data_IF_503253878640
#
_entry.id   IF_503253878640
#
_cell.length_a   1.000
_cell.length_b   1.000
_cell.length_c   1.000
_cell.angle_alpha   90.00
_cell.angle_beta   90.00
_cell.angle_gamma   90.00
#
_symmetry.space_group_name_H-M   'P 1'
#
loop_
_entity.id
_entity.type
_entity.pdbx_description
1 polymer ?
#
# COMPACT_ATOMS: atom_id res chain seq x y z
N UNK A 1 16.93 -54.44 -21.68
CA UNK A 1 17.51 -53.55 -20.09
C UNK A 1 17.66 -52.16 -20.33
N UNK A 2 18.70 -51.44 -21.15
CA UNK A 2 19.13 -49.92 -21.27
C UNK A 2 17.85 -48.76 -21.45
N UNK A 3 16.83 -49.77 -22.24
CA UNK A 3 15.48 -48.37 -22.29
C UNK A 3 14.63 -48.42 -21.09
N UNK A 4 14.77 -49.91 -20.09
CA UNK A 4 14.08 -49.22 -19.29
C UNK A 4 14.49 -48.55 -17.82
N UNK A 5 16.46 -48.56 -17.81
CA UNK A 5 16.63 -47.58 -16.81
C UNK A 5 16.68 -46.19 -17.35
N UNK A 6 16.87 -46.10 -18.94
CA UNK A 6 16.72 -44.47 -19.06
C UNK A 6 15.32 -44.42 -18.63
N UNK A 7 14.10 -44.80 -18.82
CA UNK A 7 12.50 -44.25 -17.92
C UNK A 7 12.66 -44.23 -16.76
N UNK A 8 13.23 -45.17 -16.14
CA UNK A 8 13.60 -44.35 -14.59
C UNK A 8 13.97 -43.47 -14.38
N UNK A 9 15.43 -43.07 -15.35
CA UNK A 9 16.24 -42.19 -15.13
C UNK A 9 15.40 -40.74 -15.04
N UNK A 10 14.69 -40.89 -16.46
CA UNK A 10 13.83 -39.42 -17.16
C UNK A 10 12.60 -39.37 -15.80
N UNK A 11 12.13 -40.21 -15.43
CA UNK A 11 10.63 -40.59 -14.19
C UNK A 11 11.64 -39.80 -13.10
N UNK A 12 12.54 -39.94 -13.18
CA UNK A 12 13.74 -39.72 -11.35
C UNK A 12 13.49 -38.22 -11.83
N UNK A 13 14.21 -37.60 -12.94
CA UNK A 13 14.01 -36.56 -13.15
C UNK A 13 13.64 -35.58 -12.82
N UNK A 14 11.76 -36.16 -13.84
CA UNK A 14 10.85 -35.28 -14.04
C UNK A 14 10.58 -34.77 -12.49
N UNK A 15 10.36 -36.11 -11.54
CA UNK A 15 9.89 -35.38 -10.64
C UNK A 15 10.90 -34.47 -9.55
N UNK A 16 12.24 -34.50 -9.64
CA UNK A 16 12.94 -33.54 -8.56
C UNK A 16 12.76 -31.99 -9.34
N UNK A 17 12.53 -32.55 -10.82
CA UNK A 17 12.16 -30.70 -10.93
C UNK A 17 11.13 -30.41 -10.59
N UNK A 18 9.39 -31.28 -10.59
CA UNK A 18 7.96 -31.17 -10.18
C UNK A 18 8.59 -30.61 -8.50
N UNK A 19 9.33 -31.53 -8.09
CA UNK A 19 9.61 -30.90 -6.43
C UNK A 19 10.50 -29.71 -6.18
N UNK A 20 11.63 -29.31 -7.20
CA UNK A 20 11.94 -28.00 -6.96
C UNK A 20 11.41 -27.10 -7.17
N UNK A 21 10.67 -26.87 -8.23
CA UNK A 21 9.50 -26.19 -8.65
C UNK A 21 8.58 -25.85 -7.91
N UNK A 22 8.01 -26.55 -7.10
CA UNK A 22 6.61 -26.53 -5.73
C UNK A 22 7.83 -25.77 -4.66
N UNK A 23 9.02 -25.97 -4.39
CA UNK A 23 9.59 -25.68 -3.66
C UNK A 23 9.79 -24.15 -3.58
N UNK A 24 10.33 -23.54 -4.80
CA UNK A 24 10.66 -22.47 -5.07
C UNK A 24 9.18 -21.40 -5.10
N UNK A 25 7.97 -22.18 -5.41
CA UNK A 25 6.90 -21.51 -5.44
C UNK A 25 6.68 -21.29 -3.97
N UNK A 26 6.61 -22.01 -3.04
CA UNK A 26 6.50 -21.92 -1.63
C UNK A 26 7.76 -20.68 -1.07
N UNK A 27 8.63 -20.82 -1.43
CA UNK A 27 10.25 -19.83 -0.89
C UNK A 27 9.17 -18.39 -1.09
N UNK A 28 8.81 -18.14 -2.67
CA UNK A 28 8.03 -17.07 -2.93
C UNK A 28 6.74 -16.37 -2.14
N UNK A 29 5.75 -17.40 -2.43
CA UNK A 29 5.02 -17.43 -1.18
C UNK A 29 5.44 -17.02 0.70
N UNK A 30 6.34 -17.38 0.76
CA UNK A 30 7.17 -17.10 2.34
C UNK A 30 7.73 -15.96 2.16
N UNK A 31 8.75 -15.38 0.82
CA UNK A 31 9.13 -14.56 1.21
C UNK A 31 7.96 -13.20 1.03
N UNK A 32 7.23 -13.21 0.22
CA UNK A 32 6.23 -12.26 -0.09
C UNK A 32 5.27 -12.21 1.19
N UNK A 33 5.32 -13.27 1.98
CA UNK A 33 4.58 -13.00 3.60
C UNK A 33 4.94 -12.08 4.36
N UNK A 34 6.81 -12.72 4.85
CA UNK A 34 7.50 -11.61 5.28
C UNK A 34 7.85 -10.45 4.97
N UNK A 35 8.32 -10.33 3.71
CA UNK A 35 8.04 -9.05 3.14
C UNK A 35 7.00 -7.92 3.62
N UNK A 36 5.59 -8.50 3.45
CA UNK A 36 4.12 -7.63 3.74
C UNK A 36 4.59 -7.51 5.42
N UNK A 37 4.94 -8.70 6.32
CA UNK A 37 4.75 -8.41 7.82
C UNK A 37 5.64 -7.26 8.40
N UNK A 38 7.17 -7.36 7.59
CA UNK A 38 8.40 -6.54 7.95
C UNK A 38 7.51 -5.27 7.40
N UNK A 39 6.74 -4.80 6.24
CA UNK A 39 6.95 -3.64 5.80
C UNK A 39 5.69 -3.28 6.42
N UNK A 40 4.69 -4.46 7.52
CA UNK A 40 3.42 -3.63 8.03
C UNK A 40 4.42 -2.92 9.79
N UNK A 41 5.19 -3.81 10.18
CA UNK A 41 5.97 -3.38 10.78
C UNK A 41 7.02 -2.11 11.12
N UNK A 42 7.70 -1.81 10.09
CA UNK A 42 8.37 -0.55 9.28
C UNK A 42 7.27 0.68 9.69
N UNK A 43 6.40 0.40 8.74
CA UNK A 43 4.91 1.57 8.91
C UNK A 43 4.37 1.53 10.41
N UNK A 44 4.15 0.63 11.75
CA UNK A 44 3.63 0.47 12.62
C UNK A 44 4.80 1.19 13.52
N UNK A 45 6.16 0.90 13.54
CA UNK A 45 7.16 1.80 14.51
C UNK A 45 7.15 3.44 14.19
N UNK A 46 6.99 3.43 12.48
CA UNK A 46 7.34 4.56 12.29
C UNK A 46 5.96 5.57 12.64
N UNK A 47 5.19 4.98 12.79
CA UNK A 47 3.70 5.95 13.36
C UNK A 47 3.87 5.64 14.82
N UNK A 48 4.29 4.77 15.32
CA UNK A 48 4.63 4.96 17.16
C UNK A 48 5.59 6.07 17.75
N UNK A 49 6.61 6.38 16.43
CA UNK A 49 7.63 6.94 16.82
C UNK A 49 6.74 8.66 16.11
N UNK A 50 6.04 8.62 15.20
CA UNK A 50 5.56 9.79 15.02
C UNK A 50 4.65 10.41 16.18
N UNK A 51 3.75 9.17 16.97
CA UNK A 51 2.65 9.34 18.17
C UNK A 51 3.79 9.84 19.42
N UNK A 52 4.81 9.39 19.64
CA UNK A 52 5.40 9.37 20.78
C UNK A 52 6.15 11.19 20.69
N UNK A 53 6.42 11.49 19.59
CA UNK A 53 6.79 12.85 19.47
C UNK A 53 5.38 13.73 19.56
N UNK A 54 4.84 13.43 19.06
CA UNK A 54 3.35 14.35 19.33
C UNK A 54 2.74 14.30 21.01
N UNK A 55 2.80 13.04 21.46
CA UNK A 55 2.71 12.93 22.95
C UNK A 55 3.93 13.93 23.56
N UNK A 56 4.72 13.77 23.24
CA UNK A 56 6.10 14.46 24.30
C UNK A 56 6.01 15.52 24.26
N UNK A 57 5.80 16.27 22.86
CA UNK A 57 5.54 17.96 22.71
C UNK A 57 3.87 18.32 23.03
N UNK A 58 3.42 17.45 23.43
CA UNK A 58 2.02 17.96 24.23
C UNK A 58 2.21 18.05 25.86
N UNK A 59 3.27 17.03 26.23
CA UNK A 59 3.71 16.71 27.53
C UNK A 59 4.41 18.11 28.52
N UNK A 60 5.54 18.70 27.23
CA UNK A 60 5.92 19.41 27.44
C UNK A 60 5.14 20.94 27.74
N UNK A 61 4.14 20.81 27.21
CA UNK A 61 3.16 22.16 27.32
C UNK A 61 2.16 21.95 28.67
N UNK A 62 1.84 20.59 29.25
CA UNK A 62 1.21 20.31 30.67
C UNK A 62 2.18 20.41 31.52
N UNK A 63 3.56 20.58 31.43
CA UNK A 63 4.51 20.77 32.87
C UNK A 63 4.11 21.85 33.59
N UNK A 64 3.51 20.85 34.75
CA UNK A 64 3.37 21.17 36.36
C UNK A 64 4.14 22.46 37.01
N UNK A 65 4.67 23.26 36.82
CA UNK A 65 5.40 24.89 36.71
C UNK A 65 4.53 25.33 37.85
N UNK A 66 3.26 25.62 37.60
CA UNK A 66 1.58 26.00 38.66
C UNK A 66 1.06 25.23 39.53
N UNK A 67 2.06 24.49 40.05
CA UNK A 67 1.11 23.65 41.12
C UNK A 67 1.52 23.60 42.69
N UNK A 68 1.40 25.06 43.50
CA UNK A 68 2.08 25.87 44.40
C UNK A 68 1.85 23.97 45.57
N UNK A 69 3.01 23.60 46.20
CA UNK A 69 2.65 22.54 47.14
C UNK A 69 2.66 22.69 48.51
N UNK A 70 1.13 23.32 48.58
CA UNK A 70 1.05 24.00 50.16
C UNK A 70 0.75 23.10 50.72
N UNK A 71 1.93 22.97 51.73
CA UNK A 71 1.87 22.35 53.31
C UNK A 71 0.99 23.46 53.87
N UNK A 72 0.32 22.61 54.85
CA UNK A 72 -0.57 23.57 56.19
C UNK A 72 -0.91 22.37 57.53
N UNK A 73 -1.03 22.70 58.20
CA UNK A 73 -1.12 21.70 59.64
C UNK A 73 -2.36 22.30 59.88
N UNK A 74 -3.57 21.70 60.39
CA UNK A 74 -4.52 21.97 61.34
C UNK A 74 -5.79 22.95 60.85
N UNK A 75 -6.55 22.22 60.01
CA UNK A 75 -8.03 22.71 60.68
C UNK A 75 -9.06 22.33 59.74
N UNK A 76 -9.46 20.96 59.78
CA UNK A 76 -10.18 20.35 58.48
C UNK A 76 -11.43 20.85 58.33
N UNK A 77 -12.03 21.04 59.34
CA UNK A 77 -14.05 20.73 58.46
C UNK A 77 -14.09 21.95 57.92
N UNK A 78 -13.82 23.68 58.70
CA UNK A 78 -14.16 25.10 58.04
C UNK A 78 -13.43 25.38 56.69
N UNK A 79 -12.09 25.27 56.77
CA UNK A 79 -11.20 25.45 55.31
C UNK A 79 -11.94 24.51 54.24
N UNK A 80 -12.50 23.41 54.34
CA UNK A 80 -12.61 22.99 53.05
C UNK A 80 -14.17 23.02 52.42
N UNK A 81 -14.71 23.57 53.05
CA UNK A 81 -16.12 24.11 52.45
C UNK A 81 -16.07 25.22 51.98
N UNK A 82 -14.78 26.14 52.11
CA UNK A 82 -14.93 27.76 51.38
C UNK A 82 -13.52 27.63 50.40
N UNK A 83 -12.81 26.45 50.73
CA UNK A 83 -12.22 25.94 49.68
C UNK A 83 -12.56 24.78 48.68
N UNK A 84 -13.71 24.07 48.72
CA UNK A 84 -14.42 23.13 47.91
C UNK A 84 -15.65 24.14 46.82
N UNK A 85 -15.98 25.46 47.90
CA UNK A 85 -16.89 26.41 46.94
C UNK A 85 -15.90 27.09 46.14
N UNK A 86 -14.65 27.05 46.03
CA UNK A 86 -13.98 27.93 45.43
C UNK A 86 -13.40 26.63 44.41
N UNK A 87 -12.85 25.57 44.74
CA UNK A 87 -12.99 24.36 43.59
C UNK A 87 -14.09 23.90 42.42
N UNK A 88 -15.46 24.17 43.52
CA UNK A 88 -16.55 24.03 42.44
C UNK A 88 -17.04 25.47 41.48
N UNK A 89 -16.19 26.41 42.15
CA UNK A 89 -16.44 27.66 40.84
C UNK A 89 -14.97 27.74 40.11
N UNK A 90 -14.07 27.00 40.37
CA UNK A 90 -12.66 26.72 39.34
C UNK A 90 -13.66 25.71 38.60
N UNK A 91 -13.43 24.57 39.24
CA UNK A 91 -13.93 23.49 38.15
C UNK A 91 -15.70 23.82 37.51
N UNK A 92 -16.17 24.79 38.00
CA UNK A 92 -17.55 25.88 37.00
C UNK A 92 -16.59 26.78 35.76
N UNK A 93 -15.54 27.11 35.86
CA UNK A 93 -14.80 27.62 34.84
C UNK A 93 -13.83 26.95 33.85
N UNK A 94 -13.40 26.09 34.67
CA UNK A 94 -12.60 25.13 33.85
C UNK A 94 -12.90 23.94 33.58
N UNK A 95 -14.56 23.88 33.42
CA UNK A 95 -14.89 22.50 32.29
C UNK A 95 -14.71 22.86 30.85
N UNK A 96 -14.28 23.94 30.30
CA UNK A 96 -14.10 24.22 29.29
C UNK A 96 -13.36 23.07 28.18
N UNK A 97 -12.32 22.81 29.48
CA UNK A 97 -11.11 21.62 28.88
C UNK A 97 -10.73 20.34 29.19
N UNK A 98 -11.96 19.94 29.96
CA UNK A 98 -12.67 18.65 30.19
C UNK A 98 -13.24 18.03 28.59
N UNK A 99 -13.89 19.06 28.42
CA UNK A 99 -14.67 18.94 26.73
C UNK A 99 -13.47 19.14 25.84
N UNK A 100 -12.64 19.88 26.18
CA UNK A 100 -11.71 20.22 25.26
C UNK A 100 -10.60 19.13 24.88
N UNK A 101 -10.05 18.29 26.02
CA UNK A 101 -9.39 17.27 26.05
C UNK A 101 -9.83 16.06 25.20
N UNK A 102 -11.66 15.52 25.46
CA UNK A 102 -11.95 14.48 24.25
C UNK A 102 -11.55 15.37 23.17
N UNK A 103 -12.10 16.23 22.46
CA UNK A 103 -12.03 17.04 21.69
C UNK A 103 -11.08 16.95 20.77
N UNK A 104 -10.00 17.73 21.49
CA UNK A 104 -8.78 18.21 21.10
C UNK A 104 -7.77 16.82 20.20
N UNK A 105 -8.19 15.15 21.43
CA UNK A 105 -7.42 14.00 21.30
C UNK A 105 -8.17 13.26 19.74
N UNK A 106 -9.37 13.61 19.36
CA UNK A 106 -10.35 13.44 18.72
C UNK A 106 -9.78 14.35 17.16
N UNK A 107 -9.54 15.39 17.48
CA UNK A 107 -9.28 16.05 16.23
C UNK A 107 -7.43 15.84 15.89
N UNK A 108 -6.87 15.13 16.46
CA UNK A 108 -5.57 15.05 16.52
C UNK A 108 -5.48 13.57 15.93
N UNK A 109 -6.33 12.27 16.16
CA UNK A 109 -6.72 11.33 15.78
C UNK A 109 -7.56 11.62 14.39
N UNK A 110 -8.06 12.66 13.86
CA UNK A 110 -8.64 12.61 12.38
C UNK A 110 -7.35 13.61 11.61
N UNK A 111 -6.61 13.94 12.05
CA UNK A 111 -5.44 14.61 10.96
C UNK A 111 -4.46 13.49 10.99
N UNK A 112 -4.31 12.40 12.11
CA UNK A 112 -3.63 11.41 11.63
C UNK A 112 -4.25 10.51 10.81
N UNK A 113 -5.29 10.38 10.59
CA UNK A 113 -6.14 9.53 10.27
C UNK A 113 -5.82 9.97 8.60
N UNK A 114 -6.35 11.36 8.17
CA UNK A 114 -5.77 12.13 7.02
C UNK A 114 -4.34 11.97 6.60
N UNK A 115 -3.27 12.26 7.19
CA UNK A 115 -2.02 12.32 7.21
C UNK A 115 -1.54 10.42 6.86
N UNK A 116 -1.92 9.52 7.61
CA UNK A 116 -1.52 8.00 6.54
C UNK A 116 -2.28 7.63 5.95
N UNK A 117 -3.50 8.28 5.71
CA UNK A 117 -3.84 7.84 4.61
C UNK A 117 -3.65 8.48 2.73
N UNK A 118 -2.80 9.60 3.08
CA UNK A 118 -2.26 10.86 1.91
C UNK A 118 -0.95 9.42 1.92
N UNK A 119 -0.26 9.42 3.24
CA UNK A 119 0.88 8.41 3.03
C UNK A 119 0.92 7.07 2.16
N UNK A 120 0.13 6.14 2.50
CA UNK A 120 -0.84 4.99 1.99
C UNK A 120 -1.07 5.14 0.47
N UNK A 121 -1.62 6.29 0.10
CA UNK A 121 -1.92 6.56 -1.19
C UNK A 121 -0.86 6.45 -2.44
N UNK A 122 0.39 7.82 -2.02
CA UNK A 122 0.76 7.69 -2.21
C UNK A 122 2.51 6.55 -2.41
N UNK A 123 2.54 5.66 -1.44
CA UNK A 123 3.29 4.38 -1.40
C UNK A 123 2.54 3.23 -2.43
N UNK A 124 0.96 3.61 -2.58
CA UNK A 124 0.01 2.33 -3.22
C UNK A 124 0.23 2.87 -4.77
N UNK A 125 0.34 4.14 -5.17
CA UNK A 125 0.54 4.81 -6.45
C UNK A 125 2.17 4.14 -6.94
N UNK A 126 2.94 4.23 -5.85
CA UNK A 126 4.79 4.10 -6.42
C UNK A 126 4.45 2.85 -6.68
N UNK A 127 4.07 1.89 -5.83
CA UNK A 127 4.25 0.22 -6.08
C UNK A 127 3.41 -0.32 -7.47
N UNK A 128 2.29 0.55 -7.06
CA UNK A 128 1.62 0.55 -8.56
C UNK A 128 2.01 1.09 -10.06
N UNK A 129 2.64 1.95 -9.99
CA UNK A 129 3.57 2.15 -10.97
C UNK A 129 4.69 1.32 -11.36
N UNK A 130 5.46 0.77 -10.35
CA UNK A 130 6.72 -0.13 -10.59
C UNK A 130 6.19 -0.86 -11.30
N UNK A 131 5.03 -1.84 -10.73
CA UNK A 131 4.30 -2.98 -11.04
C UNK A 131 3.64 -3.01 -12.53
N UNK A 132 3.61 -1.81 -12.56
CA UNK A 132 2.67 -1.37 -14.28
C UNK A 132 4.21 -1.51 -15.16
N UNK A 133 5.03 -0.84 -14.39
CA UNK A 133 5.86 -0.70 -15.77
C UNK A 133 6.53 -2.02 -16.17
N UNK A 134 6.76 -2.83 -15.11
CA UNK A 134 6.95 -4.03 -15.17
C UNK A 134 6.15 -5.07 -16.40
N UNK A 135 4.87 -5.35 -16.19
CA UNK A 135 3.95 -5.41 -16.59
C UNK A 135 3.73 -5.47 -18.19
N UNK A 136 3.48 -3.78 -18.26
CA UNK A 136 3.72 -3.04 -19.47
C UNK A 136 4.95 -3.88 -20.54
N UNK A 137 6.32 -3.86 -19.79
CA UNK A 137 7.55 -4.48 -20.54
C UNK A 137 6.73 -5.46 -21.30
N UNK A 138 6.59 -6.51 -20.17
CA UNK A 138 6.39 -8.22 -20.79
C UNK A 138 5.33 -8.31 -21.53
N UNK A 139 4.06 -7.41 -21.93
CA UNK A 139 3.15 -7.42 -23.03
C UNK A 139 3.86 -6.63 -23.88
N UNK A 140 4.50 -6.16 -24.28
CA UNK A 140 5.27 -5.23 -25.25
C UNK A 140 5.88 -6.47 -25.88
N UNK A 141 6.75 -6.99 -24.80
CA UNK A 141 7.55 -8.22 -25.18
C UNK A 141 6.52 -9.02 -26.11
N UNK A 142 5.68 -9.74 -25.43
CA UNK A 142 4.97 -10.33 -26.42
C UNK A 142 4.24 -10.25 -27.22
N UNK A 143 3.86 -8.91 -27.61
CA UNK A 143 3.02 -8.59 -28.94
C UNK A 143 4.15 -8.34 -30.22
N UNK A 144 5.84 -7.76 -29.51
CA UNK A 144 6.58 -8.08 -30.13
C UNK A 144 6.96 -9.42 -30.57
N UNK A 145 7.12 -10.31 -29.99
CA UNK A 145 6.89 -11.50 -30.52
C UNK A 145 6.43 -12.24 -31.40
N UNK A 146 4.87 -12.48 -31.14
CA UNK A 146 3.71 -12.21 -31.67
C UNK A 146 4.03 -11.80 -33.19
N UNK A 147 3.88 -10.67 -33.23
CA UNK A 147 4.06 -10.00 -34.68
C UNK A 147 5.29 -10.35 -35.53
N UNK A 148 6.21 -10.26 -35.08
CA UNK A 148 8.01 -11.26 -35.41
C UNK A 148 7.29 -12.85 -35.85
N UNK A 149 6.59 -13.57 -35.40
CA UNK A 149 6.16 -15.11 -35.90
C UNK A 149 5.03 -14.96 -37.06
N UNK A 150 4.32 -14.01 -36.54
CA UNK A 150 3.20 -13.42 -38.20
C UNK A 150 3.99 -13.02 -39.50
N UNK A 151 5.27 -12.30 -39.27
CA UNK A 151 5.95 -11.97 -39.92
C UNK A 151 6.86 -13.62 -40.86
N UNK A 152 6.76 -14.53 -40.19
CA UNK A 152 8.02 -15.66 -40.32
C UNK A 152 9.30 -15.47 -40.07
N UNK A 153 9.72 -14.48 -38.99
CA UNK A 153 11.05 -14.26 -38.36
C UNK A 153 11.10 -15.86 -37.89
N UNK A 154 10.08 -16.51 -37.14
CA UNK A 154 11.25 -17.45 -36.64
C UNK A 154 11.48 -18.60 -37.28
N UNK A 155 11.27 -18.88 -38.50
CA UNK A 155 12.08 -19.59 -39.51
C UNK A 155 13.03 -19.58 -39.49
N UNK A 156 13.70 -18.11 -39.45
CA UNK A 156 14.93 -17.87 -39.80
C UNK A 156 15.85 -17.91 -38.39
N UNK A 157 15.22 -17.78 -37.25
CA UNK A 157 15.32 -17.09 -36.35
C UNK A 157 15.05 -18.00 -34.79
N UNK A 158 14.71 -19.30 -35.03
CA UNK A 158 14.10 -19.83 -34.13
C UNK A 158 14.40 -19.49 -32.37
N UNK A 159 14.91 -19.12 -31.88
CA UNK A 159 15.12 -18.61 -30.85
C UNK A 159 15.57 -17.51 -30.32
N UNK A 160 14.59 -16.26 -31.79
CA UNK A 160 13.85 -15.32 -31.16
C UNK A 160 13.11 -14.69 -30.01
N UNK A 161 12.17 -15.78 -29.86
CA UNK A 161 11.47 -15.29 -28.51
C UNK A 161 11.97 -15.52 -27.22
N UNK A 162 13.17 -16.33 -26.85
CA UNK A 162 13.74 -16.30 -25.62
C UNK A 162 15.03 -15.16 -26.01
N UNK A 163 15.34 -14.97 -27.04
CA UNK A 163 16.36 -13.14 -26.91
C UNK A 163 15.38 -12.09 -26.74
N UNK A 164 14.22 -12.15 -27.11
CA UNK A 164 13.52 -10.88 -27.03
C UNK A 164 12.94 -10.98 -25.62
N UNK A 165 12.92 -12.04 -24.67
CA UNK A 165 12.19 -12.36 -23.81
C UNK A 165 13.19 -11.66 -22.62
N UNK A 166 14.20 -11.95 -23.19
CA UNK A 166 15.48 -11.35 -21.87
C UNK A 166 16.38 -10.09 -22.32
N UNK A 167 15.35 -8.81 -23.62
CA UNK A 167 15.92 -7.59 -23.54
C UNK A 167 15.51 -7.10 -22.65
N UNK A 168 15.99 -6.19 -22.24
CA UNK A 168 15.69 -5.21 -20.92
C UNK A 168 14.78 -4.22 -21.35
N UNK A 169 14.35 -4.04 -22.90
CA UNK A 169 12.96 -3.24 -23.33
C UNK A 169 12.39 -3.56 -24.39
N UNK A 170 11.21 -3.70 -24.86
CA UNK A 170 10.56 -4.14 -26.29
C UNK A 170 11.18 -2.73 -27.47
N UNK A 171 11.98 -1.91 -27.28
CA UNK A 171 12.08 -0.86 -27.75
C UNK A 171 13.41 -1.94 -28.99
N UNK A 172 14.36 -2.74 -28.36
CA UNK A 172 15.73 -3.56 -28.60
C UNK A 172 15.27 -3.96 -29.87
N UNK A 173 13.69 -3.78 -30.39
CA UNK A 173 13.34 -4.34 -31.33
C UNK A 173 13.49 -3.81 -32.88
N UNK A 174 13.77 -2.80 -32.36
CA UNK A 174 14.28 -1.70 -33.92
C UNK A 174 15.21 -1.70 -34.39
N UNK A 175 16.09 -2.40 -33.18
CA UNK A 175 17.68 -2.55 -33.86
C UNK A 175 17.67 -3.88 -33.94
N UNK A 176 16.78 -5.38 -33.97
CA UNK A 176 16.77 -6.11 -34.95
C UNK A 176 16.67 -6.61 -36.21
N UNK A 177 17.45 -5.38 -37.23
CA UNK A 177 17.28 -5.58 -38.46
C UNK A 177 18.38 -6.51 -38.96
N UNK A 178 20.07 -6.25 -38.17
CA UNK A 178 20.84 -6.68 -38.90
C UNK A 178 20.60 -8.41 -38.53
N UNK A 179 20.06 -9.07 -36.88
CA UNK A 179 19.71 -10.06 -36.45
C UNK A 179 19.20 -11.11 -37.10
N UNK A 180 17.78 -10.18 -37.78
CA UNK A 180 17.10 -10.69 -38.70
C UNK A 180 17.67 -11.22 -40.09
N UNK A 181 18.14 -10.32 -40.58
CA UNK A 181 18.63 -10.35 -41.64
C UNK A 181 19.40 -10.94 -42.43
N UNK A 182 20.79 -11.39 -41.18
CA UNK A 182 21.54 -11.65 -41.91
C UNK A 182 21.71 -13.16 -41.49
N UNK A 183 20.81 -14.00 -41.55
CA UNK A 183 20.28 -15.42 -40.89
C UNK A 183 19.73 -15.59 -42.58
N UNK A 184 18.24 -14.55 -42.30
CA UNK A 184 17.42 -14.52 -43.85
C UNK A 184 18.59 -14.79 -45.11
N UNK A 185 19.26 -14.42 -44.93
CA UNK A 185 20.40 -13.99 -46.34
C UNK A 185 20.88 -15.28 -46.53
N UNK A 186 21.64 -16.01 -45.69
CA UNK A 186 22.43 -17.25 -45.53
C UNK A 186 21.06 -18.19 -45.53
N UNK A 187 20.10 -18.74 -45.63
CA UNK A 187 18.80 -19.55 -45.43
C UNK A 187 18.42 -19.15 -47.25
N UNK A 188 18.01 -18.11 -47.62
CA UNK A 188 17.60 -17.35 -49.11
C UNK A 188 18.63 -17.67 -50.20
N UNK A 189 19.92 -17.66 -49.79
CA UNK A 189 20.97 -18.13 -50.81
C UNK A 189 21.32 -19.68 -50.86
N UNK A 190 21.26 -20.19 -50.10
CA UNK A 190 21.39 -22.19 -50.22
C UNK A 190 19.87 -22.86 -50.74
N UNK A 191 19.02 -21.73 -50.53
CA UNK A 191 17.76 -22.23 -50.61
C UNK A 191 16.94 -23.03 -51.96
N UNK A 192 16.46 -23.72 -51.92
CA UNK A 192 16.06 -24.88 -53.01
C UNK A 192 14.74 -23.73 -53.63
N UNK A 193 13.87 -23.85 -54.45
CA UNK A 193 12.79 -23.51 -55.50
C UNK A 193 12.02 -22.93 -54.22
N UNK A 194 11.58 -24.39 -54.13
CA UNK A 194 10.34 -24.61 -52.94
C UNK A 194 10.53 -23.49 -51.77
N UNK A 195 11.65 -23.04 -50.84
CA UNK A 195 12.27 -22.80 -49.52
C UNK A 195 12.11 -20.90 -49.87
N UNK A 196 12.58 -20.75 -50.90
CA UNK A 196 12.47 -19.67 -52.12
C UNK A 196 11.20 -18.93 -52.13
N UNK A 197 10.40 -19.41 -52.65
CA UNK A 197 8.82 -19.22 -53.23
C UNK A 197 8.23 -19.30 -51.76
N UNK A 198 8.40 -20.09 -51.38
CA UNK A 198 7.23 -20.51 -49.70
C UNK A 198 7.49 -19.59 -48.83
N UNK A 199 9.12 -19.17 -48.68
CA UNK A 199 9.52 -18.43 -46.96
C UNK A 199 10.48 -17.63 -47.26
N UNK A 200 11.26 -17.02 -48.46
CA UNK A 200 11.67 -16.10 -48.71
C UNK A 200 11.22 -14.78 -49.65
N UNK A 201 10.36 -15.27 -50.92
CA UNK A 201 9.54 -14.38 -51.26
C UNK A 201 8.52 -13.97 -50.60
N UNK A 202 7.44 -14.42 -49.67
CA UNK A 202 6.68 -14.12 -48.58
C UNK A 202 6.84 -13.69 -47.45
N UNK A 203 8.16 -13.41 -47.16
CA UNK A 203 8.73 -12.53 -46.12
C UNK A 203 9.48 -11.40 -46.78
N UNK A 204 9.50 -11.26 -48.32
CA UNK A 204 9.90 -9.91 -48.73
C UNK A 204 8.86 -9.17 -49.06
N UNK A 205 7.63 -9.77 -49.73
CA UNK A 205 6.64 -8.86 -49.44
C UNK A 205 5.54 -8.31 -48.49
N UNK A 206 5.71 -9.85 -46.64
CA UNK A 206 5.08 -9.13 -45.68
C UNK A 206 6.58 -7.53 -45.39
N UNK A 207 7.60 -7.84 -45.85
CA UNK A 207 8.42 -6.54 -45.07
C UNK A 207 8.15 -5.41 -45.85
N UNK A 208 7.26 -5.33 -47.27
CA UNK A 208 7.40 -4.82 -49.12
C UNK A 208 8.20 -4.00 -49.27
N UNK A 209 9.68 -5.23 -49.09
CA UNK A 209 10.42 -5.29 -50.29
C UNK A 209 10.35 -5.83 -51.88
N UNK A 210 9.01 -6.49 -52.37
CA UNK A 210 8.50 -6.63 -53.11
C UNK A 210 7.16 -6.46 -53.24
N UNK A 211 6.56 -5.81 -54.12
CA UNK A 211 5.14 -6.24 -54.22
C UNK A 211 4.23 -6.97 -54.87
N UNK A 212 3.18 -7.48 -54.14
CA UNK A 212 2.48 -8.23 -55.47
C UNK A 212 2.83 -9.31 -56.37
N UNK A 213 3.14 -8.37 -57.15
CA UNK A 213 3.20 -8.09 -58.62
C UNK A 213 4.79 -8.55 -58.87
N UNK A 214 5.62 -8.58 -58.01
CA UNK A 214 7.10 -9.44 -57.81
C UNK A 214 8.41 -8.34 -58.39
N UNK A 215 7.60 -7.18 -58.66
CA UNK A 215 8.43 -5.79 -59.08
C UNK A 215 9.21 -5.34 -57.59
N UNK A 216 10.64 -4.67 -57.50
CA UNK A 216 11.66 -3.80 -56.27
C UNK A 216 9.91 -2.92 -56.03
N UNK A 217 10.11 -2.37 -54.67
CA UNK A 217 9.60 -1.20 -54.47
C UNK A 217 10.49 -0.72 -53.62
N UNK A 218 10.97 -1.17 -52.60
CA UNK A 218 11.85 -0.63 -51.54
C UNK A 218 13.06 -1.61 -51.38
N UNK A 219 14.40 -0.81 -51.05
CA UNK A 219 15.56 -1.49 -50.58
C UNK A 219 15.45 -2.11 -49.52
N UNK A 220 15.75 -3.43 -49.40
CA UNK A 220 15.75 -4.71 -48.42
C UNK A 220 16.11 -3.94 -46.76
N UNK A 221 17.23 -2.83 -46.79
CA UNK A 221 18.21 -2.60 -45.96
C UNK A 221 17.03 -1.42 -44.97
N UNK A 222 15.75 -0.66 -45.94
CA UNK A 222 15.02 0.37 -45.55
C UNK A 222 13.55 -0.27 -45.03
N UNK A 223 13.42 -1.38 -45.80
CA UNK A 223 12.23 -2.16 -45.17
C UNK A 223 11.98 -2.60 -44.09
N UNK A 224 12.65 -2.94 -44.03
CA UNK A 224 12.65 -4.42 -42.33
C UNK A 224 12.89 -3.18 -41.04
N UNK A 225 13.83 -2.19 -41.00
CA UNK A 225 13.59 -1.43 -39.59
C UNK A 225 12.31 -0.66 -39.71
N UNK A 226 11.73 -0.34 -41.08
CA UNK A 226 10.24 0.31 -41.33
C UNK A 226 9.31 -0.57 -40.92
N UNK A 227 9.31 -1.68 -41.03
CA UNK A 227 8.13 -2.67 -40.44
C UNK A 227 8.65 -2.68 -38.57
N UNK A 228 9.69 -2.78 -38.27
CA UNK A 228 10.20 -3.09 -36.84
C UNK A 228 9.79 -1.75 -36.08
N UNK A 229 9.72 -0.49 -36.24
CA UNK A 229 9.73 0.33 -36.17
C UNK A 229 8.05 0.32 -36.10
N UNK A 230 7.06 0.18 -36.79
CA UNK A 230 5.88 -0.31 -36.64
C UNK A 230 5.38 -1.38 -35.68
N UNK A 231 6.03 -2.50 -35.20
CA UNK A 231 5.96 -3.38 -34.54
C UNK A 231 6.07 -2.29 -32.89
N UNK A 232 7.14 -1.93 -32.71
CA UNK A 232 7.94 -1.39 -31.63
C UNK A 232 6.79 -0.41 -31.37
N UNK A 233 5.83 0.51 -32.43
CA UNK A 233 4.90 1.06 -32.24
C UNK A 233 3.55 0.32 -31.66
N UNK A 234 3.36 -0.70 -32.51
CA UNK A 234 2.22 -1.24 -31.51
C UNK A 234 2.55 -1.85 -30.32
N UNK A 235 3.60 -2.49 -30.19
CA UNK A 235 3.59 -3.14 -28.58
C UNK A 235 3.60 -1.66 -27.61
N UNK A 236 4.51 -0.52 -28.27
CA UNK A 236 4.03 0.65 -26.93
C UNK A 236 2.74 0.70 -27.00
N UNK A 237 1.61 0.76 -27.47
CA UNK A 237 0.53 0.65 -27.77
C UNK A 237 0.04 0.16 -26.31
N UNK A 238 0.17 -1.28 -26.79
CA UNK A 238 -0.28 -2.47 -25.52
C UNK A 238 0.29 -2.48 -24.17
N UNK A 239 2.16 -1.81 -24.35
CA UNK A 239 2.59 -2.03 -22.84
C UNK A 239 2.07 -0.77 -22.40
N UNK A 240 1.66 0.78 -22.66
CA UNK A 240 0.95 1.41 -22.09
C UNK A 240 -0.31 1.43 -21.63
N UNK A 241 -1.05 0.23 -22.35
CA UNK A 241 -2.28 0.20 -21.65
C UNK A 241 -2.32 -0.90 -20.60
N UNK A 242 -1.70 -2.13 -20.81
CA UNK A 242 -1.86 -2.58 -19.89
C UNK A 242 -0.64 -2.33 -18.78
N UNK A 243 0.40 -1.35 -18.92
CA UNK A 243 0.92 -0.87 -17.70
C UNK A 243 0.02 -0.05 -16.80
N UNK A 244 -0.71 0.93 -17.47
CA UNK A 244 -1.73 1.55 -16.93
C UNK A 244 -2.95 0.63 -15.75
N UNK A 245 -3.85 -0.19 -16.44
CA UNK A 245 -4.41 -1.29 -16.33
C UNK A 245 -3.78 -1.87 -14.64
N UNK A 246 -2.61 -2.33 -14.95
CA UNK A 246 -1.79 -2.50 -13.61
C UNK A 246 -1.40 -1.63 -12.58
N UNK A 247 -1.28 -0.54 -13.18
CA UNK A 247 -0.47 0.48 -12.29
C UNK A 247 -1.91 0.43 -11.52
N UNK A 248 -3.46 0.66 -11.96
CA UNK A 248 -4.34 0.83 -11.02
C UNK A 248 -4.90 0.17 -10.33
N UNK A 249 -5.25 -1.01 -11.02
CA UNK A 249 -5.73 -2.29 -9.93
C UNK A 249 -4.36 -2.60 -8.75
N UNK A 250 -3.23 -2.58 -9.08
CA UNK A 250 -1.94 -2.97 -7.91
C UNK A 250 -2.15 -1.16 -7.13
N UNK A 251 -2.78 -0.80 -7.48
CA UNK A 251 -2.64 0.76 -6.60
C UNK A 251 -4.18 0.96 -5.55
N UNK A 252 -4.94 0.26 -6.50
CA UNK A 252 -6.44 -0.03 -5.83
C UNK A 252 -6.28 -0.95 -4.63
N UNK A 253 -5.74 -2.18 -4.64
CA UNK A 253 -5.29 -3.03 -4.00
C UNK A 253 -4.76 -2.88 -2.55
N UNK A 254 -3.73 -1.96 -2.90
CA UNK A 254 -2.62 -2.13 -1.44
C UNK A 254 -3.75 -0.52 -1.01
N UNK A 255 -4.20 0.30 -1.64
CA UNK A 255 -5.08 1.86 -1.01
C UNK A 255 -6.30 0.96 -0.26
N UNK A 256 -6.75 -0.21 -1.21
CA UNK A 256 -8.01 -1.13 -0.25
C UNK A 256 -7.39 -1.74 1.38
N UNK A 257 -6.21 -2.23 1.65
CA UNK A 257 -5.53 -3.21 2.15
C UNK A 257 -4.38 -2.21 3.41
N UNK A 258 -4.34 -0.89 2.79
CA UNK A 258 -3.99 0.05 3.89
C UNK A 258 -5.22 0.64 4.32
N UNK A 259 -6.25 1.08 3.61
CA UNK A 259 -7.30 1.99 4.15
C UNK A 259 -8.04 1.12 5.20
N UNK A 260 -7.79 -0.56 4.86
CA UNK A 260 -8.89 -1.45 6.03
C UNK A 260 -7.59 -1.44 7.40
N UNK A 261 -6.29 -1.34 7.41
CA UNK A 261 -5.60 -1.42 8.26
C UNK A 261 -5.77 0.00 8.95
N UNK A 262 -5.65 1.28 8.19
CA UNK A 262 -5.74 2.50 9.33
C UNK A 262 -7.64 2.50 9.60
N UNK A 263 -8.30 2.26 9.22
CA UNK A 263 -9.67 2.37 9.81
C UNK A 263 -9.40 1.39 11.17
N UNK A 264 -8.92 -0.20 10.95
CA UNK A 264 -9.25 -0.94 11.94
C UNK A 264 -8.25 -0.18 13.52
N UNK A 265 -6.98 0.51 13.33
CA UNK A 265 -6.26 1.34 14.01
C UNK A 265 -6.69 2.53 14.90
N UNK A 266 -7.76 3.26 13.62
CA UNK A 266 -8.47 4.47 14.26
C UNK A 266 -9.88 3.45 15.10
N UNK A 267 -10.57 2.90 14.88
CA UNK A 267 -11.68 2.53 15.66
C UNK A 267 -10.73 1.99 16.92
N UNK A 268 -10.08 1.19 17.11
CA UNK A 268 -9.20 0.47 18.12
C UNK A 268 -8.62 2.13 19.05
N UNK A 269 -8.37 2.89 18.72
CA UNK A 269 -8.13 3.87 19.55
C UNK A 269 -9.63 4.83 19.92
N UNK A 270 -10.32 5.09 19.07
CA UNK A 270 -11.89 5.77 19.02
C UNK A 270 -12.28 5.05 20.45
N UNK A 271 -12.45 3.44 20.69
CA UNK A 271 -12.76 2.83 21.39
C UNK A 271 -12.04 3.28 22.81
N UNK A 272 -10.85 3.09 23.11
CA UNK A 272 -10.36 3.68 24.05
C UNK A 272 -10.72 4.81 24.23
N UNK A 273 -10.48 5.72 23.64
CA UNK A 273 -11.33 7.10 24.23
C UNK A 273 -12.35 7.43 24.45
N UNK A 274 -13.36 6.57 23.78
CA UNK A 274 -14.77 6.21 24.10
C UNK A 274 -14.94 5.67 26.27
N UNK A 275 -14.18 4.84 26.09
CA UNK A 275 -14.33 4.03 27.29
C UNK A 275 -13.51 5.23 28.63
N UNK A 276 -12.10 5.95 28.28
CA UNK A 276 -12.06 6.84 29.20
C UNK A 276 -13.10 8.09 29.50
N UNK A 277 -13.85 8.52 28.15
CA UNK A 277 -14.17 9.21 28.75
C UNK A 277 -15.71 9.25 29.09
N UNK A 278 -16.61 7.82 29.07
CA UNK A 278 -17.15 7.11 29.87
C UNK A 278 -16.85 7.19 31.31
N UNK A 279 -15.72 6.47 32.03
CA UNK A 279 -15.03 6.65 33.32
C UNK A 279 -15.28 7.65 33.80
N UNK A 280 -15.15 8.79 33.28
CA UNK A 280 -14.42 10.17 33.81
C UNK A 280 -16.45 10.50 34.15
N UNK A 281 -16.98 10.43 33.17
CA UNK A 281 -18.22 11.05 33.73
C UNK A 281 -18.49 9.70 34.97
N UNK A 282 -18.39 8.74 34.87
CA UNK A 282 -19.26 8.03 35.65
C UNK A 282 -18.39 8.36 37.12
N UNK A 283 -17.29 8.81 37.40
CA UNK A 283 -16.78 9.56 38.77
C UNK A 283 -17.45 10.91 39.04
N UNK A 284 -17.54 11.78 37.99
CA UNK A 284 -18.35 12.87 38.29
C UNK A 284 -19.97 12.56 38.68
N UNK A 285 -20.97 11.94 38.08
CA UNK A 285 -21.96 11.41 38.54
C UNK A 285 -21.83 11.21 40.17
N UNK A 286 -21.24 10.32 40.31
CA UNK A 286 -20.89 9.70 41.90
C UNK A 286 -20.49 10.87 42.74
N UNK A 287 -19.56 11.83 42.50
CA UNK A 287 -19.11 13.48 42.73
C UNK A 287 -20.07 13.95 43.34
N UNK A 288 -21.36 14.25 42.16
CA UNK A 288 -22.51 14.57 42.23
C UNK A 288 -23.54 14.34 43.83
N UNK A 289 -23.69 12.86 42.98
CA UNK A 289 -24.53 12.31 44.24
C UNK A 289 -24.45 12.27 45.74
N UNK A 290 -23.27 11.71 46.18
CA UNK A 290 -22.28 12.22 47.34
C UNK A 290 -22.69 13.68 47.20
N UNK A 291 -22.07 14.39 47.07
CA UNK A 291 -22.47 15.59 46.92
C UNK A 291 -23.84 16.42 47.57
N UNK A 292 -24.83 15.87 46.60
CA UNK A 292 -26.30 15.96 46.96
C UNK A 292 -26.46 15.51 48.14
N UNK A 293 -26.24 14.28 48.99
CA UNK A 293 -26.43 13.43 49.80
C UNK A 293 -26.10 14.15 51.19
N UNK A 294 -24.85 14.48 50.76
CA UNK A 294 -24.16 15.74 51.33
C UNK A 294 -24.95 17.23 52.17
N UNK A 295 -25.23 18.01 51.21
CA UNK A 295 -25.74 19.39 51.00
C UNK A 295 -27.17 18.95 52.05
N UNK A 296 -27.84 17.63 51.06
CA UNK A 296 -29.19 17.13 52.07
C UNK A 296 -29.24 17.31 53.59
N UNK A 297 -28.27 16.28 53.79
CA UNK A 297 -27.92 15.96 55.58
C UNK A 297 -27.41 17.24 56.31
N UNK A 298 -27.05 18.36 55.30
CA UNK A 298 -26.26 19.84 55.94
C UNK A 298 -27.49 20.34 56.13
N UNK A 299 -28.48 20.80 55.33
CA UNK A 299 -29.87 21.36 55.63
C UNK A 299 -30.89 20.73 56.32
N UNK A 300 -30.84 19.66 56.45
CA UNK A 300 -31.54 18.97 57.55
C UNK A 300 -31.27 19.17 59.17
N UNK A 301 -30.08 19.05 59.40
CA UNK A 301 -29.26 19.50 60.75
C UNK A 301 -29.52 21.03 60.97
N UNK A 302 -29.63 22.02 59.42
CA UNK A 302 -29.44 23.27 60.01
C UNK A 302 -30.92 24.07 60.41
N UNK A 303 -32.12 23.19 59.56
CA UNK A 303 -33.49 23.28 59.94
C UNK A 303 -33.46 22.77 61.88
N UNK A 304 -33.36 21.66 62.27
CA UNK A 304 -33.10 20.84 63.06
C UNK A 304 -32.62 21.93 64.62
N UNK A 305 -31.77 22.57 64.33
CA UNK A 305 -30.86 23.18 65.22
C UNK A 305 -31.89 25.04 65.49
N UNK A 306 -32.02 25.48 64.18
CA UNK A 306 -32.92 26.77 64.29
C UNK A 306 -34.42 26.06 64.92
N UNK A 307 -35.11 24.78 65.27
CA UNK A 307 -36.52 24.52 65.91
C UNK A 307 -35.85 24.19 67.42
N UNK A 308 -34.84 24.42 67.89
CA UNK A 308 -34.18 23.81 69.05
C UNK A 308 -33.78 25.13 69.66
N UNK A 309 -33.42 26.10 68.61
CA UNK A 309 -33.16 27.87 69.68
C UNK A 309 -34.19 28.24 69.44
N UNK A 310 -35.54 27.86 68.96
CA UNK A 310 -36.71 28.91 69.11
C UNK A 310 -37.53 28.16 70.42
N UNK A 311 -36.97 27.30 71.23
CA UNK A 311 -37.62 26.25 72.02
C UNK A 311 -37.09 26.99 73.44
N UNK A 312 -35.96 27.41 73.01
CA UNK A 312 -35.47 28.25 74.23
C UNK A 312 -35.56 29.29 74.75
N UNK A 313 -36.16 30.03 73.20
CA UNK A 313 -36.25 31.91 73.65
C UNK A 313 -38.07 31.60 74.07
N UNK A 314 -38.47 30.56 74.46
CA UNK A 314 -40.15 30.59 75.31
C UNK A 314 -39.72 30.16 76.48
#
# INVERSE_FOLDING_TARGET
>A
MKSVMQQFHDRTKQRFQEYDEKLQEKRQIYKDKCDKEIEKIILKDKLEKQMAQQFSTLHTDIQSDAIPTCVCEKSLADKVEKACLRCGSILGAAMPELGSVGGSLLYALNQWKSGALLAATKYALAKGAAQGAVAGIQAGKGVAIESLKELGVEYFWPRMSNYIHNMSHYNEVAKLTAAIYTPKLKVCEVANNDIFENICQPFDIKISVLTADSNYDVLPGEALPKVLKGIVSNADTTAKAVAEAKSTSVAAEIAEQQTAAINATYTSWQIAITASVIAIVVIVLIMVIIYLILRYRRKKKMKKKLQYIKLLEE
#
